data_IF_725645821052
#
_entry.id   IF_725645821052
#
_cell.length_a   1.000
_cell.length_b   1.000
_cell.length_c   1.000
_cell.angle_alpha   90.00
_cell.angle_beta   90.00
_cell.angle_gamma   90.00
#
_symmetry.space_group_name_H-M   'P 1'
#
loop_
_entity.id
_entity.type
_entity.pdbx_description
1 polymer ?
#
# COMPACT_ATOMS: atom_id res chain seq x y z
N UNK A 1 8.60 8.95 -3.90
CA UNK A 1 8.12 8.72 -4.18
C UNK A 1 7.66 7.02 -3.92
N UNK A 2 8.44 6.38 -3.81
CA UNK A 2 8.41 4.58 -2.70
C UNK A 2 8.42 5.24 -1.31
N UNK A 3 8.96 5.94 -0.80
CA UNK A 3 8.89 6.11 0.43
C UNK A 3 7.97 7.13 1.08
N UNK A 4 7.30 7.57 0.03
CA UNK A 4 5.83 8.29 0.38
C UNK A 4 4.72 7.52 -0.15
N UNK A 5 4.34 6.52 -0.68
CA UNK A 5 3.76 5.44 -0.96
C UNK A 5 3.44 4.88 0.31
N UNK A 6 4.79 4.38 0.71
CA UNK A 6 5.16 2.50 1.60
C UNK A 6 4.53 3.93 2.98
N UNK A 7 4.54 5.00 3.24
CA UNK A 7 3.99 5.80 4.46
C UNK A 7 2.47 5.88 4.31
N UNK A 8 1.71 6.29 3.34
CA UNK A 8 0.39 6.39 3.38
C UNK A 8 0.04 4.45 3.44
N UNK A 9 0.51 3.63 2.71
CA UNK A 9 0.19 2.25 2.94
C UNK A 9 0.21 1.98 4.17
N UNK A 10 1.10 2.12 5.39
CA UNK A 10 1.44 1.72 6.31
C UNK A 10 0.32 2.35 7.35
N UNK A 11 -0.23 3.52 6.93
CA UNK A 11 -0.82 3.90 7.62
C UNK A 11 -2.19 3.50 7.51
N UNK A 12 -2.58 2.94 6.23
CA UNK A 12 -3.59 2.10 6.12
C UNK A 12 -3.75 1.19 6.36
N UNK A 13 -2.55 0.57 6.60
CA UNK A 13 -2.63 -1.23 6.86
C UNK A 13 -2.61 -1.32 8.70
N UNK A 14 -2.03 0.22 9.02
CA UNK A 14 -2.52 -0.09 10.57
C UNK A 14 -3.55 0.53 11.18
N UNK A 15 -4.56 1.04 10.47
CA UNK A 15 -6.05 1.34 10.54
C UNK A 15 -6.82 -0.38 10.64
N UNK A 16 -6.35 -0.56 8.83
CA UNK A 16 -7.42 -1.96 8.86
C UNK A 16 -6.90 -3.02 10.17
N UNK A 17 -5.23 -2.72 10.55
CA UNK A 17 -5.38 -4.04 11.14
C UNK A 17 -5.90 -3.67 12.26
N UNK A 18 -5.93 -2.74 12.91
CA UNK A 18 -7.04 -2.67 14.23
C UNK A 18 -8.08 -2.68 14.25
N UNK A 19 -8.78 -2.58 13.40
CA UNK A 19 -9.88 -2.46 13.15
C UNK A 19 -10.36 -4.15 12.85
N UNK A 20 -9.20 -5.16 12.30
CA UNK A 20 -9.68 -6.41 12.74
C UNK A 20 -9.34 -7.03 14.08
N UNK A 21 -8.70 -6.70 14.21
CA UNK A 21 -7.94 -7.06 16.29
C UNK A 21 -9.31 -6.41 16.86
N UNK A 22 -10.15 -5.08 16.71
CA UNK A 22 -11.03 -5.05 17.04
C UNK A 22 -12.48 -5.99 16.38
N UNK A 23 -12.25 -6.21 16.12
CA UNK A 23 -13.27 -7.79 15.57
C UNK A 23 -14.32 -7.35 14.88
N UNK A 24 -13.98 -5.90 14.21
CA UNK A 24 -14.96 -5.36 12.89
C UNK A 24 -14.61 -5.94 11.54
N UNK A 25 -13.64 -7.12 11.38
CA UNK A 25 -13.16 -7.54 10.06
C UNK A 25 -12.79 -8.93 10.41
N UNK A 26 -13.47 -9.83 10.08
CA UNK A 26 -12.99 -11.50 10.21
C UNK A 26 -12.02 -11.95 9.64
N UNK A 27 -11.19 -11.38 8.70
CA UNK A 27 -10.15 -11.42 7.81
C UNK A 27 -8.96 -10.87 8.35
N UNK A 28 -7.93 -11.45 8.54
CA UNK A 28 -6.48 -10.81 9.12
C UNK A 28 -5.94 -10.73 7.86
N UNK A 29 -5.74 -8.95 7.77
CA UNK A 29 -5.05 -7.83 6.89
C UNK A 29 -3.91 -8.46 6.28
N UNK A 30 -2.93 -8.96 7.41
CA UNK A 30 -1.71 -8.99 7.32
C UNK A 30 -1.53 -10.54 6.40
N UNK A 31 -2.65 -11.00 5.58
CA UNK A 31 -2.37 -12.56 4.82
C UNK A 31 -2.44 -12.15 3.98
N UNK A 32 -3.09 -11.30 3.12
CA UNK A 32 -3.75 -11.02 2.01
C UNK A 32 -3.38 -9.20 1.33
N UNK A 33 -2.61 -8.59 2.33
CA UNK A 33 -2.38 -7.16 2.20
C UNK A 33 -1.11 -7.06 0.79
N UNK A 34 -0.50 -7.55 0.79
CA UNK A 34 0.53 -7.82 -0.39
C UNK A 34 -0.15 -8.09 -1.24
N UNK A 35 -0.74 -9.48 -1.77
CA UNK A 35 -1.63 -9.64 -2.77
C UNK A 35 -3.01 -8.47 -3.17
N UNK A 36 -3.51 -8.18 -2.52
CA UNK A 36 -4.56 -6.98 -2.49
C UNK A 36 -4.16 -6.19 -2.92
N UNK A 37 -2.40 -5.42 -2.23
CA UNK A 37 -2.19 -4.14 -2.92
C UNK A 37 -1.65 -3.98 -4.58
N UNK A 38 -1.07 -5.59 -4.84
CA UNK A 38 -0.91 -5.90 -5.99
C UNK A 38 -1.75 -5.84 -7.28
N UNK A 39 -3.09 -6.36 -6.90
CA UNK A 39 -4.35 -6.26 -7.50
C UNK A 39 -5.06 -5.14 -7.74
N UNK A 40 -4.92 -4.15 -6.56
CA UNK A 40 -5.00 -2.97 -6.98
C UNK A 40 -3.91 -2.23 -7.81
N UNK A 41 -3.18 -1.95 -7.75
CA UNK A 41 -2.05 -1.73 -8.81
C UNK A 41 -2.73 -1.83 -10.07
N UNK A 42 -3.03 -3.44 -10.55
CA UNK A 42 -3.21 -3.54 -11.37
C UNK A 42 -4.53 -3.45 -12.12
N UNK A 43 -5.40 -3.66 -11.56
CA UNK A 43 -6.37 -3.29 -11.97
C UNK A 43 -7.23 -2.23 -12.06
N UNK A 44 -6.80 -1.27 -10.86
CA UNK A 44 -7.30 0.13 -10.71
C UNK A 44 -6.40 1.19 -11.42
N UNK A 45 -4.75 1.25 -10.45
CA UNK A 45 -4.33 2.03 -9.95
C UNK A 45 -3.46 2.19 -12.09
N UNK A 46 -3.03 1.19 -12.64
CA UNK A 46 -2.12 1.47 -13.86
C UNK A 46 -3.44 1.82 -15.09
N UNK A 47 -4.96 1.06 -14.81
CA UNK A 47 -5.98 1.66 -15.90
C UNK A 47 -6.30 3.12 -15.77
N UNK A 48 -6.04 3.39 -14.08
CA UNK A 48 -6.41 4.94 -14.48
C UNK A 48 -5.45 5.66 -14.85
N UNK A 49 -4.22 5.82 -14.97
CA UNK A 49 -3.20 5.79 -14.89
C UNK A 49 -3.05 5.91 -16.78
N UNK A 50 -3.28 5.20 -17.28
CA UNK A 50 -3.16 5.22 -18.54
C UNK A 50 -4.58 5.84 -19.03
N UNK A 51 -5.55 5.88 -18.58
CA UNK A 51 -7.10 6.57 -19.26
C UNK A 51 -6.56 8.32 -18.87
N UNK A 52 -5.37 8.79 -17.71
CA UNK A 52 -5.38 9.89 -17.81
C UNK A 52 -4.48 10.29 -18.79
N UNK A 53 -3.79 9.85 -19.17
CA UNK A 53 -2.35 9.74 -20.59
C UNK A 53 -3.47 9.47 -21.68
N UNK A 54 -4.29 8.47 -21.84
CA UNK A 54 -4.80 9.14 -22.87
C UNK A 54 -5.87 10.06 -23.14
N UNK A 55 -6.31 10.39 -22.23
CA UNK A 55 -6.75 11.72 -22.33
C UNK A 55 -6.72 13.20 -22.67
N UNK A 56 -5.16 12.98 -23.48
CA UNK A 56 -4.16 13.86 -23.58
C UNK A 56 -4.32 15.59 -22.63
N UNK A 57 -5.09 15.43 -22.06
CA UNK A 57 -5.55 17.18 -20.91
C UNK A 57 -4.40 17.16 -20.15
N UNK A 58 -3.74 16.19 -19.23
CA UNK A 58 -2.40 16.66 -18.72
C UNK A 58 -1.31 16.59 -18.97
N UNK A 59 -0.74 16.09 -20.15
CA UNK A 59 0.46 16.07 -20.82
C UNK A 59 1.34 15.40 -20.60
N UNK A 60 2.30 16.06 -20.28
CA UNK A 60 3.47 15.28 -19.52
C UNK A 60 3.68 15.06 -18.12
N UNK A 61 2.53 15.75 -17.33
CA UNK A 61 2.01 15.20 -15.88
C UNK A 61 1.31 13.65 -15.90
N UNK A 62 0.86 13.42 -17.13
CA UNK A 62 0.26 11.77 -17.20
C UNK A 62 1.15 10.84 -17.19
N UNK A 63 2.23 11.47 -18.07
CA UNK A 63 3.28 10.52 -18.30
C UNK A 63 3.62 10.24 -16.93
N UNK A 64 4.20 11.43 -15.95
CA UNK A 64 4.86 11.22 -14.77
C UNK A 64 4.29 10.43 -13.94
N UNK A 65 2.70 10.25 -13.68
CA UNK A 65 2.10 9.60 -13.39
C UNK A 65 1.80 8.37 -13.66
N UNK A 66 2.07 8.16 -14.59
CA UNK A 66 2.11 6.63 -15.48
C UNK A 66 3.19 6.17 -14.83
N UNK A 67 4.66 6.68 -15.01
CA UNK A 67 5.87 5.94 -14.38
C UNK A 67 6.00 6.19 -13.23
N UNK A 68 5.32 6.85 -12.37
CA UNK A 68 5.21 6.47 -10.83
C UNK A 68 4.69 5.33 -10.18
N UNK A 69 3.49 5.14 -11.04
CA UNK A 69 2.36 3.80 -10.70
C UNK A 69 3.05 2.25 -11.21
N UNK A 70 3.53 2.47 -12.17
CA UNK A 70 4.72 1.23 -12.86
C UNK A 70 5.57 1.39 -11.68
N UNK A 71 6.34 2.22 -11.47
CA UNK A 71 7.77 2.43 -10.51
C UNK A 71 7.18 1.66 -8.94
N UNK A 72 6.25 2.07 -8.77
CA UNK A 72 5.74 1.78 -7.26
C UNK A 72 5.03 -0.10 -7.26
N UNK A 73 4.47 -0.02 -8.31
CA UNK A 73 3.83 -1.44 -8.68
C UNK A 73 5.68 -2.61 -8.72
N UNK A 74 6.18 -1.80 -9.31
CA UNK A 74 7.65 -2.98 -9.38
C UNK A 74 8.34 -3.03 -8.03
N UNK A 75 8.37 -2.08 -7.66
CA UNK A 75 8.96 -1.96 -6.17
C UNK A 75 8.10 -2.77 -4.69
N UNK A 76 6.85 -2.83 -5.29
CA UNK A 76 5.99 -3.21 -4.36
C UNK A 76 6.06 -4.98 -4.57
N UNK A 77 5.73 -5.46 -5.80
CA UNK A 77 6.21 -6.65 -6.04
C UNK A 77 7.42 -7.69 -5.74
N UNK A 78 8.48 -6.61 -5.70
CA UNK A 78 9.54 -7.38 -4.98
C UNK A 78 9.73 -7.13 -3.81
N UNK A 79 9.56 -6.18 -2.82
CA UNK A 79 9.57 -5.77 -1.59
C UNK A 79 8.42 -5.86 -0.94
N UNK A 80 7.19 -5.69 -1.43
CA UNK A 80 6.20 -5.48 -0.71
C UNK A 80 5.82 -6.65 0.27
N UNK A 81 5.93 -8.00 0.62
CA UNK A 81 5.85 -9.08 1.42
C UNK A 81 6.84 -8.94 2.54
N UNK A 82 8.47 -8.05 2.52
CA UNK A 82 9.05 -7.54 3.24
C UNK A 82 8.56 -6.28 4.14
N UNK A 83 8.04 -5.45 3.53
CA UNK A 83 7.32 -4.06 3.89
C UNK A 83 6.28 -4.93 5.01
N UNK A 84 5.52 -5.61 4.21
CA UNK A 84 3.97 -5.79 5.23
C UNK A 84 4.62 -6.73 6.50
N UNK A 85 5.79 -7.39 6.70
CA UNK A 85 6.28 -8.00 7.66
C UNK A 85 7.04 -6.86 8.52
N UNK A 86 7.33 -5.64 7.90
CA UNK A 86 8.15 -4.78 8.76
C UNK A 86 6.88 -4.01 9.33
N UNK A 87 5.65 -3.78 9.13
CA UNK A 87 4.32 -2.86 9.09
C UNK A 87 3.90 -3.99 10.69
N UNK A 88 3.98 -5.36 10.49
CA UNK A 88 3.80 -5.84 11.53
C UNK A 88 4.53 -6.08 13.04
N UNK A 89 5.71 -5.94 12.55
CA UNK A 89 7.02 -6.45 13.72
C UNK A 89 7.03 -4.42 14.19
N UNK A 90 6.67 -3.40 13.91
CA UNK A 90 6.44 -2.04 14.31
C UNK A 90 5.37 -1.91 15.20
N UNK A 91 4.44 -2.80 14.59
CA UNK A 91 2.94 -2.52 15.21
C UNK A 91 2.73 -3.16 16.77
N UNK A 92 3.88 -4.68 16.79
CA UNK A 92 4.20 -5.44 17.90
C UNK A 92 4.83 -4.58 18.94
N UNK A 93 5.91 -3.46 18.22
CA UNK A 93 6.63 -2.61 19.18
C UNK A 93 5.94 -1.96 19.87
N UNK A 94 5.07 -1.14 18.98
CA UNK A 94 4.28 0.23 19.43
C UNK A 94 3.57 -0.60 20.82
N UNK A 95 2.80 -1.83 20.53
CA UNK A 95 1.98 -1.95 21.54
C UNK A 95 2.62 -2.42 22.72
N UNK A 96 4.02 -2.88 22.65
CA UNK A 96 4.76 -3.15 23.87
C UNK A 96 4.79 -2.20 24.74
N UNK A 97 5.13 -1.15 23.83
CA UNK A 97 5.60 -0.05 24.68
C UNK A 97 4.50 0.47 25.31
N UNK A 98 3.45 0.39 24.49
CA UNK A 98 2.10 1.15 25.09
C UNK A 98 1.81 0.01 26.61
N UNK A 99 2.27 -0.96 26.71
CA UNK A 99 2.14 -2.14 27.97
C UNK A 99 3.00 -1.91 28.68
N UNK A 100 4.12 -0.86 28.86
CA UNK A 100 5.53 -0.81 29.72
C UNK A 100 4.78 0.50 30.41
N UNK A 101 4.57 1.05 29.78
CA UNK A 101 3.84 2.43 30.51
C UNK A 101 1.98 2.16 31.34
#
# INVERSE_FOLDING_TARGET
HWHVYVKWNERLFDETYRAYLSGRFSNDPSQTWYEDELSLFKSRILPLAQSLRSCGVFGAVSDEYMNYAEQNRREWEQKGKETVQGYLFKYSQKRQDSKIE
#
